data_IF_793795414765
#
_entry.id   IF_793795414765
#
_cell.length_a   1.000
_cell.length_b   1.000
_cell.length_c   1.000
_cell.angle_alpha   90.00
_cell.angle_beta   90.00
_cell.angle_gamma   90.00
#
_symmetry.space_group_name_H-M   'P 1'
#
loop_
_entity.id
_entity.type
_entity.pdbx_description
1 polymer ?
#
# COMPACT_ATOMS: atom_id res chain seq x y z
N UNK A 1 3.40 -4.39 9.31
CA UNK A 1 3.80 -3.96 11.14
C UNK A 1 2.75 -3.91 11.59
N UNK A 2 1.67 -3.58 11.25
CA UNK A 2 0.18 -3.41 11.94
C UNK A 2 -0.27 -4.72 12.53
N UNK A 3 -0.33 -5.52 11.23
CA UNK A 3 -0.61 -6.92 11.36
C UNK A 3 0.01 -7.53 12.51
N UNK A 4 1.58 -7.53 12.27
CA UNK A 4 2.84 -8.33 13.50
C UNK A 4 2.11 -7.48 14.64
N UNK A 5 2.12 -6.22 15.27
CA UNK A 5 1.31 -5.59 16.45
C UNK A 5 0.43 -6.58 16.61
N UNK A 6 -0.68 -7.19 16.23
CA UNK A 6 -2.10 -7.43 16.09
C UNK A 6 -1.39 -8.95 16.81
N UNK A 7 -1.05 -9.51 15.64
CA UNK A 7 -0.42 -10.50 16.14
C UNK A 7 0.18 -11.15 17.33
N UNK A 8 1.59 -10.31 17.82
CA UNK A 8 2.10 -9.60 19.37
C UNK A 8 0.83 -9.72 20.47
N UNK A 9 -0.12 -8.67 20.27
CA UNK A 9 -1.08 -8.46 21.34
C UNK A 9 -2.20 -9.70 21.55
N UNK A 10 -2.74 -10.36 20.03
CA UNK A 10 -3.84 -10.75 20.01
C UNK A 10 -3.72 -12.45 19.73
N UNK A 11 -2.55 -12.57 19.41
CA UNK A 11 -1.89 -14.14 18.54
C UNK A 11 -1.85 -14.00 17.26
N UNK A 12 -1.67 -15.28 16.70
CA UNK A 12 -1.51 -15.09 15.06
C UNK A 12 -3.52 -15.28 14.45
N UNK A 13 -4.16 -14.99 15.88
CA UNK A 13 -5.55 -15.00 15.13
C UNK A 13 -6.05 -13.95 14.96
N UNK A 14 -5.56 -13.01 16.00
CA UNK A 14 -5.73 -11.51 15.83
C UNK A 14 -4.65 -11.10 14.69
N UNK A 15 -3.75 -11.06 14.60
CA UNK A 15 -3.35 -10.88 13.29
C UNK A 15 -3.80 -11.30 11.92
N UNK A 16 -3.99 -12.49 11.53
CA UNK A 16 -5.14 -13.00 10.39
C UNK A 16 -6.22 -12.04 10.34
N UNK A 17 -7.02 -11.73 11.82
CA UNK A 17 -8.04 -11.00 11.38
C UNK A 17 -8.23 -9.30 11.00
N UNK A 18 -6.84 -9.05 11.68
CA UNK A 18 -6.26 -7.63 11.41
C UNK A 18 -5.74 -7.70 9.54
N UNK A 19 -5.04 -8.57 9.58
CA UNK A 19 -5.05 -8.55 7.61
C UNK A 19 -6.08 -8.70 6.95
N UNK A 20 -7.06 -9.87 7.15
CA UNK A 20 -8.25 -9.91 6.23
C UNK A 20 -8.99 -8.43 6.54
N UNK A 21 -8.89 -7.44 7.61
CA UNK A 21 -9.76 -6.40 7.75
C UNK A 21 -9.25 -5.37 6.59
N UNK A 22 -8.05 -5.45 6.94
CA UNK A 22 -6.85 -4.47 6.25
C UNK A 22 -7.17 -4.64 4.39
N UNK A 23 -7.21 -6.35 4.15
CA UNK A 23 -7.57 -5.93 2.42
C UNK A 23 -9.17 -5.89 2.09
N UNK A 24 -9.99 -6.09 3.04
CA UNK A 24 -11.42 -5.83 2.87
C UNK A 24 -11.49 -4.28 3.00
N UNK A 25 -10.60 -3.28 3.50
CA UNK A 25 -10.42 -2.33 3.60
C UNK A 25 -10.07 -1.59 2.14
N UNK A 26 -9.02 -2.15 2.01
CA UNK A 26 -8.36 -2.08 0.32
C UNK A 26 -9.30 -1.96 -0.49
N UNK A 27 -9.98 -2.72 -0.51
CA UNK A 27 -11.08 -2.46 -1.69
C UNK A 27 -11.72 -1.01 -1.70
N UNK A 28 -11.94 -0.92 -0.92
CA UNK A 28 -13.15 0.30 -0.68
C UNK A 28 -12.38 1.33 -1.63
N UNK A 29 -10.60 1.51 -1.53
CA UNK A 29 -9.98 2.64 -1.66
C UNK A 29 -10.00 1.56 -3.82
N UNK A 30 -9.62 0.94 -4.15
CA UNK A 30 -9.73 0.25 -5.36
C UNK A 30 -11.00 0.40 -6.03
N UNK A 31 -12.11 0.06 -5.07
CA UNK A 31 -13.71 0.74 -5.90
C UNK A 31 -13.36 2.30 -6.34
N UNK A 32 -13.04 3.11 -5.17
CA UNK A 32 -12.98 4.43 -5.12
C UNK A 32 -12.66 4.33 -6.36
N UNK A 33 -11.27 4.46 -6.74
CA UNK A 33 -10.30 4.81 -7.86
C UNK A 33 -10.77 4.14 -9.08
N UNK A 34 -11.46 2.66 -9.16
CA UNK A 34 -11.87 2.42 -10.26
C UNK A 34 -13.34 3.12 -10.76
N UNK A 35 -13.70 3.27 -9.62
CA UNK A 35 -15.55 4.52 -10.04
C UNK A 35 -15.13 5.70 -10.22
N UNK A 36 -14.62 6.03 -9.38
CA UNK A 36 -14.06 7.71 -8.91
C UNK A 36 -13.03 8.39 -9.97
N UNK A 37 -12.04 7.81 -10.74
CA UNK A 37 -10.81 8.22 -11.61
C UNK A 37 -11.41 7.78 -13.05
N UNK A 38 -12.09 6.31 -12.98
CA UNK A 38 -12.41 6.16 -14.56
C UNK A 38 -13.59 7.43 -14.36
N UNK A 39 -14.00 7.85 -13.83
CA UNK A 39 -15.55 8.52 -14.06
C UNK A 39 -14.86 9.80 -14.96
N UNK A 40 -13.79 10.04 -14.01
CA UNK A 40 -13.12 11.81 -14.33
C UNK A 40 -12.51 11.84 -15.58
N UNK A 41 -11.87 10.57 -15.80
CA UNK A 41 -10.92 11.11 -16.87
C UNK A 41 -11.91 10.18 -18.52
N UNK A 42 -13.09 9.62 -18.11
CA UNK A 42 -13.91 9.68 -18.97
C UNK A 42 -14.69 11.16 -19.41
N UNK A 43 -14.76 11.72 -18.35
CA UNK A 43 -15.15 13.27 -18.55
C UNK A 43 -14.29 14.64 -19.00
N UNK A 44 -13.28 14.14 -18.00
CA UNK A 44 -11.81 15.19 -19.06
C UNK A 44 -10.50 14.34 -19.12
N UNK A 45 -10.44 14.02 -20.40
CA UNK A 45 -9.15 13.11 -20.53
C UNK A 45 -7.71 13.79 -20.08
N UNK A 46 -7.77 15.24 -20.03
CA UNK A 46 -6.50 15.29 -19.82
C UNK A 46 -6.10 15.64 -18.26
N UNK A 47 -7.11 15.13 -17.10
CA UNK A 47 -6.66 14.82 -16.22
C UNK A 47 -5.67 13.96 -15.64
N UNK A 48 -6.44 12.68 -16.82
CA UNK A 48 -5.38 11.75 -16.84
C UNK A 48 -3.95 11.88 -16.82
N UNK A 49 -3.21 12.90 -17.39
CA UNK A 49 -1.92 13.57 -17.78
C UNK A 49 -1.55 13.96 -16.46
N UNK A 50 -2.56 14.96 -15.67
CA UNK A 50 -2.64 15.82 -14.99
C UNK A 50 -2.19 14.98 -13.47
N UNK A 51 -2.82 13.66 -13.60
CA UNK A 51 -2.61 12.91 -12.40
C UNK A 51 -1.46 11.86 -12.64
N UNK A 52 -1.34 11.76 -13.93
CA UNK A 52 -0.08 10.86 -14.44
C UNK A 52 1.37 11.59 -13.46
N UNK A 53 1.41 12.79 -13.93
CA UNK A 53 2.58 13.91 -13.32
C UNK A 53 2.59 13.91 -12.18
N UNK A 54 1.07 14.37 -11.52
CA UNK A 54 1.19 14.58 -10.05
C UNK A 54 1.75 13.32 -9.09
N UNK A 55 1.20 11.84 -9.49
CA UNK A 55 1.69 11.09 -8.86
C UNK A 55 3.00 10.64 -9.43
N UNK A 56 3.66 10.22 -10.45
CA UNK A 56 5.11 10.11 -10.81
C UNK A 56 6.20 11.35 -9.59
N UNK A 57 5.25 12.39 -9.47
CA UNK A 57 6.05 13.60 -8.63
C UNK A 57 6.53 12.74 -7.11
N UNK A 58 4.98 12.03 -7.06
CA UNK A 58 4.93 11.60 -5.61
C UNK A 58 5.79 10.50 -5.04
N UNK A 59 5.72 9.50 -5.82
CA UNK A 59 6.09 8.37 -5.87
C UNK A 59 8.23 8.40 -6.11
N UNK A 60 8.58 9.81 -6.64
CA UNK A 60 9.86 10.11 -6.27
C UNK A 60 10.04 10.59 -4.80
N UNK A 61 9.34 11.10 -4.53
CA UNK A 61 9.09 11.75 -3.23
C UNK A 61 9.36 10.92 -2.03
N UNK A 62 8.60 9.77 -2.30
CA UNK A 62 8.26 8.13 -1.80
C UNK A 62 9.83 7.21 -1.95
N UNK A 63 10.55 7.71 -3.19
CA UNK A 63 11.43 6.82 -3.15
C UNK A 63 12.63 7.09 -2.70
N UNK A 64 12.78 9.00 -2.45
CA UNK A 64 13.72 9.25 -2.16
C UNK A 64 13.64 9.22 -0.42
N UNK A 65 12.62 9.38 -0.22
CA UNK A 65 11.87 9.26 1.26
C UNK A 65 12.56 7.59 1.90
N UNK A 66 12.07 6.73 0.98
CA UNK A 66 13.53 5.25 1.29
C UNK A 66 14.87 5.43 1.73
N UNK A 67 14.63 5.98 0.19
CA UNK A 67 16.35 6.38 0.24
C UNK A 67 17.32 6.66 1.86
N UNK A 68 16.49 7.83 2.24
CA UNK A 68 16.81 9.11 3.55
C UNK A 68 16.25 8.10 4.89
N UNK A 69 15.43 7.04 4.75
CA UNK A 69 14.95 6.33 6.13
C UNK A 69 16.08 5.77 6.32
N UNK A 70 15.83 5.90 8.11
CA UNK A 70 17.08 4.43 8.68
C UNK A 70 16.37 3.36 8.84
N UNK A 71 17.08 2.22 9.22
CA UNK A 71 16.63 1.13 8.72
C UNK A 71 15.73 0.55 9.53
N UNK A 72 14.86 1.06 9.88
CA UNK A 72 13.23 0.88 10.59
C UNK A 72 12.32 0.53 9.57
N UNK A 73 12.37 -0.06 8.59
CA UNK A 73 11.35 -0.83 7.71
C UNK A 73 10.67 -0.04 7.00
N UNK A 74 10.26 0.08 5.47
CA UNK A 74 9.61 0.41 4.43
C UNK A 74 8.65 1.55 4.29
N UNK A 75 8.16 1.43 3.66
CA UNK A 75 7.05 3.11 3.27
C UNK A 75 5.62 2.15 3.54
N UNK A 76 5.55 1.06 4.51
CA UNK A 76 4.22 0.96 4.91
C UNK A 76 3.84 1.13 6.22
N UNK A 77 2.94 2.96 6.19
CA UNK A 77 2.26 3.38 7.28
C UNK A 77 2.64 3.04 8.65
N UNK A 78 3.42 3.37 9.46
CA UNK A 78 2.69 2.60 11.03
C UNK A 78 1.90 3.40 11.51
N UNK A 79 0.14 2.37 11.04
CA UNK A 79 -0.92 2.52 11.47
C UNK A 79 -0.75 2.46 12.92
N UNK A 80 -0.77 3.50 13.22
CA UNK A 80 -0.77 4.18 14.70
C UNK A 80 -1.47 2.65 16.02
N UNK A 81 -0.45 2.58 16.82
CA UNK A 81 -0.33 1.12 17.67
C UNK A 81 -1.58 1.41 18.81
N UNK A 82 -1.88 3.05 18.76
CA UNK A 82 -2.31 3.21 20.09
C UNK A 82 -3.70 2.85 19.87
N UNK A 83 -4.42 2.12 19.05
CA UNK A 83 -5.78 1.89 19.28
C UNK A 83 -5.60 0.22 19.53
N UNK A 84 -4.84 -0.28 19.43
CA UNK A 84 -4.36 -1.57 19.23
C UNK A 84 -5.05 -2.51 20.66
N UNK A 85 -5.28 -1.38 22.17
CA UNK A 85 -5.59 -2.02 23.24
C UNK A 85 -6.57 -1.79 23.55
N UNK A 86 -8.07 -1.25 23.09
CA UNK A 86 -9.20 -0.20 23.49
C UNK A 86 -10.67 -0.64 22.54
N UNK A 87 -10.84 -1.24 21.92
CA UNK A 87 -11.71 -1.78 21.17
C UNK A 87 -12.07 -2.83 21.40
N UNK A 88 -13.59 -2.84 21.78
CA UNK A 88 -14.45 -4.00 22.57
C UNK A 88 -15.71 -4.47 21.11
N UNK A 89 -14.84 -3.64 20.04
CA UNK A 89 -15.42 -4.33 18.33
C UNK A 89 -14.23 -5.29 18.19
N UNK A 90 -15.12 -6.24 17.05
CA UNK A 90 -13.88 -7.02 16.39
C UNK A 90 -12.87 -6.58 15.86
N UNK A 91 -11.18 -6.97 15.44
CA UNK A 91 -10.52 -7.11 15.46
C UNK A 91 -10.22 -6.81 13.89
N UNK A 92 -11.34 -7.67 13.17
CA UNK A 92 -11.83 -7.53 11.61
C UNK A 92 -12.06 -6.18 11.27
N UNK A 93 -13.39 -5.54 11.83
CA UNK A 93 -13.99 -4.39 11.57
C UNK A 93 -13.36 -2.88 11.89
N UNK A 94 -12.14 -2.85 12.93
CA UNK A 94 -11.55 -2.46 13.48
C UNK A 94 -10.60 -2.00 12.62
N UNK A 95 -9.87 -3.03 12.02
CA UNK A 95 -8.92 -2.86 10.82
C UNK A 95 -9.24 -2.32 9.41
N UNK A 96 -10.43 -3.06 8.63
CA UNK A 96 -10.92 -2.28 7.77
C UNK A 96 -11.58 -0.58 8.07
N UNK A 97 -12.07 -0.34 8.97
CA UNK A 97 -12.01 1.04 9.16
C UNK A 97 -11.02 1.81 9.55
N UNK A 98 -9.83 1.34 10.04
CA UNK A 98 -8.72 1.91 9.90
C UNK A 98 -8.17 2.22 8.59
N UNK A 99 -7.80 1.21 7.98
CA UNK A 99 -7.30 0.98 6.03
C UNK A 99 -8.25 1.92 5.51
N UNK A 100 -9.63 2.05 5.81
CA UNK A 100 -10.15 2.50 4.90
C UNK A 100 -10.37 4.44 4.52
N UNK A 101 -10.04 4.63 6.30
CA UNK A 101 -9.78 5.36 6.57
C UNK A 101 -8.02 6.47 6.87
N UNK A 102 -7.83 5.27 6.04
CA UNK A 102 -6.15 6.10 5.66
C UNK A 102 -5.76 6.68 4.29
N UNK A 103 -5.74 7.71 4.90
CA UNK A 103 -5.55 9.08 3.60
C UNK A 103 -4.38 8.50 3.12
N UNK A 104 -3.16 7.68 3.63
CA UNK A 104 -1.96 7.77 3.15
C UNK A 104 -2.19 6.58 1.93
N UNK A 105 -2.92 5.42 2.37
CA UNK A 105 -3.26 4.10 1.20
C UNK A 105 -4.22 5.09 0.00
N UNK A 106 -5.10 6.32 0.17
CA UNK A 106 -5.92 6.80 -0.20
C UNK A 106 -5.07 7.44 -1.41
N UNK A 107 -3.88 8.19 -0.78
CA UNK A 107 -3.08 8.92 -2.18
C UNK A 107 -2.09 7.91 -2.73
N UNK A 108 -1.58 6.45 -2.13
CA UNK A 108 -0.76 5.80 -2.84
C UNK A 108 -1.42 5.75 -4.12
N UNK A 109 -2.79 5.02 -3.73
CA UNK A 109 -3.55 4.54 -4.73
C UNK A 109 -4.04 5.30 -5.84
N UNK A 110 -4.23 6.68 -5.62
CA UNK A 110 -4.15 7.60 -6.41
C UNK A 110 -2.90 7.86 -7.16
N UNK A 111 -2.09 7.85 -6.36
CA UNK A 111 -0.39 8.39 -7.14
C UNK A 111 -0.17 7.12 -8.15
N UNK A 112 -0.18 6.18 -7.80
CA UNK A 112 0.45 4.80 -8.00
C UNK A 112 -0.50 4.01 -9.25
N UNK A 113 -1.70 3.43 -8.82
CA UNK A 113 -2.38 2.85 -10.18
C UNK A 113 -2.61 3.91 -11.47
N UNK A 114 -2.85 4.83 -11.59
CA UNK A 114 -2.96 5.68 -12.65
C UNK A 114 -1.82 5.25 -13.65
N UNK A 115 -0.49 5.26 -13.13
CA UNK A 115 0.38 5.10 -13.43
C UNK A 115 0.66 3.86 -14.58
N UNK A 116 -0.09 2.80 -14.42
CA UNK A 116 -0.43 1.75 -14.93
C UNK A 116 -1.74 1.22 -15.66
N UNK A 117 -2.28 2.60 -16.16
CA UNK A 117 -3.35 2.72 -16.70
C UNK A 117 -3.48 3.06 -18.17
N UNK A 118 -4.06 2.38 -18.78
CA UNK A 118 -3.89 2.24 -20.66
C UNK A 118 -5.21 3.54 -21.25
N UNK A 119 -5.41 4.62 -21.13
CA UNK A 119 -6.76 4.73 -21.53
C UNK A 119 -7.61 4.49 -22.97
N UNK A 120 -6.75 4.23 -23.90
CA UNK A 120 -6.56 3.62 -25.46
C UNK A 120 -6.49 2.37 -25.41
N UNK A 121 -6.35 1.42 -24.38
CA UNK A 121 -6.09 -0.27 -24.35
C UNK A 121 -7.70 -0.47 -24.85
N UNK A 122 -8.55 -1.91 -25.00
CA UNK A 122 -9.71 -1.74 -25.30
C UNK A 122 -10.02 -2.61 -23.91
N UNK A 123 -9.55 -2.48 -22.82
CA UNK A 123 -10.28 -2.72 -21.74
C UNK A 123 -10.75 -1.89 -21.19
N UNK A 124 -12.00 -1.36 -20.40
CA UNK A 124 -12.27 -0.33 -19.52
C UNK A 124 -11.44 0.04 -18.30
N UNK A 125 -10.84 1.23 -18.31
CA UNK A 125 -10.67 2.02 -17.12
C UNK A 125 -10.71 1.04 -15.55
N UNK A 126 -11.61 1.50 -15.65
CA UNK A 126 -12.48 0.88 -13.94
C UNK A 126 -11.73 -0.65 -13.98
N UNK A 127 -12.35 -1.61 -15.24
CA UNK A 127 -11.48 -3.11 -14.96
C UNK A 127 -10.18 -3.07 -14.85
N UNK A 128 -8.79 -2.52 -15.32
CA UNK A 128 -7.88 -2.17 -15.12
C UNK A 128 -7.51 -1.71 -13.88
N UNK A 129 -8.33 -0.46 -13.39
CA UNK A 129 -8.10 -0.43 -11.90
C UNK A 129 -8.38 -1.67 -10.89
N UNK A 130 -9.83 -2.08 -11.28
CA UNK A 130 -9.97 -3.22 -10.19
C UNK A 130 -9.02 -4.39 -10.34
N UNK A 131 -8.37 -4.88 -11.32
CA UNK A 131 -7.30 -6.03 -11.77
C UNK A 131 -5.90 -5.89 -11.13
N UNK A 132 -5.62 -4.76 -11.37
CA UNK A 132 -4.08 -3.82 -10.63
C UNK A 132 -4.26 -3.84 -9.32
N UNK A 133 -5.31 -3.37 -8.72
CA UNK A 133 -5.93 -3.00 -7.68
C UNK A 133 -5.53 -4.22 -6.53
N UNK A 134 -6.29 -5.25 -7.34
CA UNK A 134 -6.55 -6.95 -6.34
C UNK A 134 -5.05 -7.78 -6.30
N UNK A 135 -4.15 -7.12 -7.48
CA UNK A 135 -2.72 -7.56 -7.83
C UNK A 135 -2.23 -6.95 -6.76
N UNK A 136 -2.01 -6.10 -6.21
CA UNK A 136 -1.25 -4.86 -5.50
C UNK A 136 -2.19 -5.59 -4.11
N UNK A 137 -3.19 -5.48 -3.89
CA UNK A 137 -4.03 -6.01 -2.51
C UNK A 137 -3.46 -7.56 -2.31
N UNK A 138 -3.41 -8.55 -3.49
CA UNK A 138 -2.85 -10.10 -3.15
C UNK A 138 -1.20 -9.94 -2.58
N UNK A 139 -0.21 -8.84 -3.39
CA UNK A 139 1.04 -8.59 -2.83
C UNK A 139 1.49 -8.34 -1.57
N UNK A 140 0.29 -7.45 -1.20
CA UNK A 140 0.38 -6.92 0.50
C UNK A 140 -0.27 -8.06 1.44
N UNK A 141 -0.96 -8.95 1.08
CA UNK A 141 -1.46 -10.12 2.05
C UNK A 141 -0.05 -11.04 2.27
N UNK A 142 0.19 -10.93 0.61
CA UNK A 142 1.73 -12.45 1.10
C UNK A 142 2.27 -11.91 1.84
N UNK A 143 2.41 -10.60 2.17
CA UNK A 143 3.67 -9.75 2.67
C UNK A 143 3.25 -10.25 4.22
N UNK A 144 2.10 -9.82 4.62
CA UNK A 144 1.43 -9.73 5.99
C UNK A 144 1.08 -11.07 6.60
N UNK A 145 0.80 -11.92 5.86
CA UNK A 145 0.63 -13.56 6.09
C UNK A 145 2.34 -13.93 6.43
N UNK A 146 3.08 -13.63 5.41
CA UNK A 146 4.44 -14.13 6.30
C UNK A 146 5.17 -13.30 7.42
N UNK A 147 4.54 -11.84 7.52
CA UNK A 147 4.63 -11.45 8.80
C UNK A 147 3.95 -11.75 10.55
N UNK A 148 3.29 -12.37 10.44
CA UNK A 148 2.02 -12.91 10.96
C UNK A 148 2.64 -14.47 11.37
N UNK A 149 3.69 -15.50 10.88
CA UNK A 149 3.28 -16.97 10.81
C UNK A 149 4.83 -16.42 11.37
N UNK A 150 6.12 -15.38 10.93
CA UNK A 150 7.42 -15.45 10.86
C UNK A 150 7.38 -14.25 12.35
N UNK A 151 6.23 -13.83 12.86
CA UNK A 151 6.33 -12.77 13.87
C UNK A 151 7.20 -13.85 15.20
N UNK A 152 6.66 -14.52 15.52
CA UNK A 152 7.27 -15.52 16.92
C UNK A 152 8.75 -15.25 16.46
N UNK A 153 9.63 -16.09 15.31
CA UNK A 153 10.75 -16.04 14.96
C UNK A 153 11.44 -14.86 14.38
N UNK A 154 10.99 -13.54 14.08
CA UNK A 154 11.26 -12.56 13.93
C UNK A 154 11.49 -11.87 15.18
N UNK A 155 10.61 -11.77 16.61
CA UNK A 155 10.94 -11.25 17.67
C UNK A 155 11.73 -11.70 18.36
N UNK A 156 12.18 -12.76 18.18
CA UNK A 156 13.44 -13.57 18.76
C UNK A 156 14.94 -13.52 17.86
N UNK A 157 14.75 -13.23 16.91
CA UNK A 157 15.87 -13.36 16.14
C UNK A 157 16.15 -11.91 15.50
N UNK A 158 15.01 -10.78 15.19
CA UNK A 158 15.25 -9.41 14.53
C UNK A 158 15.41 -8.64 15.76
N UNK A 159 16.42 -8.43 16.57
CA UNK A 159 17.09 -7.37 16.78
C UNK A 159 18.77 -7.16 16.44
N UNK A 160 19.14 -7.47 15.74
CA UNK A 160 20.23 -6.83 14.81
C UNK A 160 20.71 -7.45 13.29
N UNK A 161 20.00 -6.39 12.22
CA UNK A 161 20.17 -6.50 11.32
C UNK A 161 19.48 -5.37 10.73
N UNK A 162 20.10 -3.76 10.60
CA UNK A 162 19.91 -2.54 10.00
C UNK A 162 20.26 -2.80 8.56
N UNK A 163 21.08 -4.02 8.26
CA UNK A 163 21.35 -3.72 6.75
C UNK A 163 20.57 -4.67 6.08
N UNK A 164 20.00 -5.56 6.60
CA UNK A 164 18.49 -6.40 5.25
C UNK A 164 17.73 -5.13 4.97
N UNK A 165 17.10 -4.43 6.02
CA UNK A 165 15.72 -3.25 5.84
C UNK A 165 16.83 -2.34 5.09
N UNK A 166 17.36 -2.16 4.73
CA UNK A 166 18.74 -0.97 4.17
C UNK A 166 18.25 -1.10 2.66
N UNK A 167 19.02 -2.34 2.56
CA UNK A 167 18.86 -3.21 1.15
C UNK A 167 17.27 -3.09 0.50
N UNK A 168 16.50 -3.60 1.54
CA UNK A 168 15.07 -3.73 0.93
C UNK A 168 14.61 -2.05 0.69
N UNK A 169 14.70 -1.00 1.92
CA UNK A 169 14.98 0.10 1.42
C UNK A 169 15.17 1.00 0.10
N UNK A 170 16.27 0.32 -0.11
CA UNK A 170 17.55 0.81 -1.61
C UNK A 170 16.86 -0.21 -2.54
N UNK A 171 16.54 -1.15 -2.52
CA UNK A 171 15.26 -1.47 -3.72
C UNK A 171 14.21 -0.98 -3.84
N UNK A 172 13.47 -1.23 -2.99
CA UNK A 172 12.31 0.13 -3.03
C UNK A 172 12.51 1.00 -3.57
N UNK A 173 12.94 2.11 -2.95
CA UNK A 173 13.58 3.26 -3.31
C UNK A 173 14.28 3.43 -4.76
N UNK A 174 14.81 2.76 -5.71
CA UNK A 174 14.91 2.57 -6.97
C UNK A 174 14.38 1.90 -7.39
N UNK A 175 13.66 1.39 -7.01
CA UNK A 175 11.95 0.92 -8.10
C UNK A 175 11.07 1.82 -8.18
N UNK A 176 10.68 2.83 -7.26
CA UNK A 176 9.69 3.77 -7.25
C UNK A 176 10.29 5.29 -7.74
N UNK A 177 11.99 5.46 -8.03
CA UNK A 177 12.43 6.77 -8.50
C UNK A 177 12.47 5.99 -9.97
N UNK A 178 12.98 4.66 -10.46
CA UNK A 178 13.04 4.33 -11.86
C UNK A 178 11.61 4.17 -12.31
N UNK A 179 10.17 3.73 -11.73
CA UNK A 179 9.17 4.31 -12.29
C UNK A 179 8.72 5.63 -12.66
N UNK A 180 9.01 6.91 -10.70
CA UNK A 180 8.67 7.79 -11.61
C UNK A 180 9.40 8.70 -12.55
N UNK A 181 10.75 8.08 -12.91
CA UNK A 181 11.66 8.17 -14.42
C UNK A 181 11.13 7.89 -15.51
N UNK A 182 11.02 7.13 -15.41
CA UNK A 182 10.08 5.84 -16.71
C UNK A 182 9.22 7.28 -17.37
N UNK A 183 8.16 7.13 -16.11
CA UNK A 183 6.44 8.49 -16.80
C UNK A 183 7.02 9.59 -17.18
N UNK A 184 8.18 9.84 -16.36
CA UNK A 184 8.39 11.73 -16.75
C UNK A 184 8.57 11.37 -18.34
N UNK A 185 9.14 9.96 -18.97
CA UNK A 185 10.12 9.99 -20.35
C UNK A 185 8.75 9.48 -21.17
N UNK A 186 7.88 8.89 -20.72
CA UNK A 186 6.63 8.39 -21.68
C UNK A 186 5.70 9.03 -22.00
N UNK A 187 5.79 9.57 -23.13
CA UNK A 187 4.42 10.27 -23.71
C UNK A 187 3.32 9.38 -23.87
#
# INVERSE_FOLDING_TARGET
MYTMAQTVARGRRGGLNAAFGIHIGCFAHIIAAALGLSAIFSLVPELYITVKFIGAAYLLYLGVKMFRSKATGGLSGDIPVEHIVTQRRSTFISSAMVEILNPKTAIFYIAFLPQFINVDATWPVWLQFVVLGQIINMTFSTADLIYIFAADYIIEKFKSNASSSKYLNWLGGSLLVGLAAHLAFDD
#
